data_IF_849712187645
#
_entry.id   IF_849712187645
#
_cell.length_a   1.000
_cell.length_b   1.000
_cell.length_c   1.000
_cell.angle_alpha   90.00
_cell.angle_beta   90.00
_cell.angle_gamma   90.00
#
_symmetry.space_group_name_H-M   'P 1'
#
loop_
_entity.id
_entity.type
_entity.pdbx_description
1 polymer ?
#
# COMPACT_ATOMS: atom_id res chain seq x y z
N UNK A 1 17.36 6.59 -10.20
CA UNK A 1 17.26 5.98 -8.97
C UNK A 1 17.98 4.69 -8.50
N UNK A 2 18.62 4.29 -7.61
CA UNK A 2 19.33 2.78 -7.24
C UNK A 2 17.74 2.30 -7.42
N UNK A 3 18.48 0.89 -8.02
CA UNK A 3 17.50 -0.15 -8.14
C UNK A 3 18.44 -1.16 -8.12
N UNK A 4 17.85 -1.94 -6.83
CA UNK A 4 18.73 -3.25 -6.50
C UNK A 4 18.48 -4.32 -7.49
N UNK A 5 19.21 -5.00 -7.65
CA UNK A 5 19.08 -6.65 -8.59
C UNK A 5 18.49 -7.76 -7.45
N UNK A 6 17.29 -8.42 -8.17
CA UNK A 6 16.68 -9.45 -7.47
C UNK A 6 17.77 -10.28 -6.85
N UNK A 7 18.67 -10.63 -7.56
CA UNK A 7 19.79 -11.95 -6.43
C UNK A 7 20.17 -11.06 -5.59
N UNK A 8 20.43 -10.29 -5.03
CA UNK A 8 21.01 -9.21 -4.26
C UNK A 8 19.88 -9.37 -2.77
N UNK A 9 18.61 -10.21 -2.72
CA UNK A 9 18.18 -10.52 -1.73
C UNK A 9 18.03 -11.98 -1.19
N UNK A 10 17.92 -12.05 -0.12
CA UNK A 10 17.88 -13.70 0.37
C UNK A 10 16.71 -14.01 -0.13
N UNK A 11 16.36 -15.34 0.08
CA UNK A 11 15.69 -16.27 -0.55
C UNK A 11 14.04 -16.08 0.10
N UNK A 12 13.59 -16.08 -0.13
CA UNK A 12 11.55 -15.61 0.34
C UNK A 12 11.20 -16.88 1.54
N UNK A 13 11.05 -16.83 2.73
CA UNK A 13 10.69 -17.63 3.63
C UNK A 13 9.66 -17.07 4.52
N UNK A 14 8.28 -18.24 3.90
CA UNK A 14 7.76 -17.88 5.35
C UNK A 14 7.40 -17.74 6.20
N UNK A 15 7.84 -18.58 6.86
CA UNK A 15 8.69 -18.35 8.58
C UNK A 15 9.03 -17.60 9.50
N UNK A 16 9.93 -16.91 7.93
CA UNK A 16 10.71 -15.44 9.16
C UNK A 16 9.81 -14.50 8.50
N UNK A 17 9.05 -13.75 7.47
CA UNK A 17 8.16 -13.18 7.11
C UNK A 17 6.85 -13.26 8.56
N UNK A 18 6.43 -14.26 9.17
CA UNK A 18 5.58 -14.44 9.91
C UNK A 18 6.51 -14.48 11.12
N UNK A 19 7.24 -14.62 11.69
CA UNK A 19 8.12 -14.58 12.90
C UNK A 19 8.30 -13.20 13.08
N UNK A 20 8.62 -12.61 11.82
CA UNK A 20 9.06 -11.32 12.25
C UNK A 20 8.00 -10.06 12.56
N UNK A 21 6.85 -10.35 11.27
CA UNK A 21 5.87 -9.39 11.28
C UNK A 21 4.76 -9.53 12.54
N UNK A 22 4.17 -10.81 12.76
CA UNK A 22 3.77 -11.24 14.32
C UNK A 22 4.29 -11.96 15.32
N UNK A 23 5.54 -11.83 15.52
CA UNK A 23 6.16 -12.22 16.79
C UNK A 23 6.34 -13.60 16.73
N UNK A 24 6.97 -14.26 17.52
CA UNK A 24 6.95 -15.70 18.46
C UNK A 24 6.91 -15.62 19.56
N UNK A 25 7.05 -14.81 20.44
CA UNK A 25 6.96 -14.57 22.02
C UNK A 25 5.30 -14.30 22.52
N UNK A 26 4.59 -15.54 22.07
CA UNK A 26 3.28 -15.72 22.53
C UNK A 26 3.34 -17.28 23.21
N UNK A 27 2.52 -17.53 24.14
CA UNK A 27 2.19 -18.78 25.05
C UNK A 27 1.31 -19.27 24.13
N UNK A 28 0.34 -19.21 23.90
CA UNK A 28 -1.33 -19.34 23.37
C UNK A 28 -0.64 -20.00 21.62
N UNK A 29 -1.72 -21.26 21.90
CA UNK A 29 -1.86 -21.54 20.47
C UNK A 29 -2.54 -20.90 19.28
N UNK A 30 -2.02 -20.70 18.31
CA UNK A 30 -2.94 -19.25 17.07
C UNK A 30 -3.39 -20.42 16.34
N UNK A 31 -4.58 -19.64 15.61
CA UNK A 31 -5.01 -19.91 14.37
C UNK A 31 -4.89 -19.17 13.24
N UNK A 32 -4.60 -19.68 11.98
CA UNK A 32 -4.37 -18.60 10.86
C UNK A 32 -4.85 -18.93 9.64
N UNK A 33 -5.72 -17.97 9.43
CA UNK A 33 -5.96 -18.48 7.37
C UNK A 33 -5.31 -17.55 6.37
N UNK A 34 -5.87 -18.01 5.57
CA UNK A 34 -5.41 -17.07 4.31
C UNK A 34 -6.90 -16.89 3.67
N UNK A 35 -6.96 -15.56 3.16
CA UNK A 35 -8.48 -14.75 2.51
C UNK A 35 -7.89 -14.67 1.02
N UNK A 36 -8.40 -15.28 0.15
CA UNK A 36 -8.34 -14.71 -1.49
C UNK A 36 -9.69 -14.59 -1.91
N UNK A 37 -9.29 -13.67 -2.93
CA UNK A 37 -10.88 -13.27 -3.94
C UNK A 37 -11.19 -14.26 -5.00
N UNK A 38 -12.41 -13.89 -5.36
CA UNK A 38 -12.80 -15.07 -6.37
C UNK A 38 -13.57 -13.87 -7.84
N UNK A 39 -13.69 -13.92 -8.40
CA UNK A 39 -15.29 -13.21 -8.94
C UNK A 39 -15.98 -14.37 -9.33
N UNK A 40 -16.04 -15.29 -8.68
CA UNK A 40 -17.31 -16.62 -8.59
C UNK A 40 -16.52 -17.69 -7.81
N UNK A 41 -17.44 -17.60 -6.60
CA UNK A 41 -16.97 -18.57 -5.29
C UNK A 41 -17.17 -19.73 -5.77
N UNK A 42 -17.56 -20.30 -6.82
CA UNK A 42 -17.83 -22.20 -7.10
C UNK A 42 -16.13 -21.67 -8.03
N UNK A 43 -15.13 -21.32 -8.36
CA UNK A 43 -13.70 -21.57 -8.46
C UNK A 43 -13.04 -22.04 -7.24
N UNK A 44 -13.78 -21.91 -5.83
CA UNK A 44 -12.83 -22.25 -4.86
C UNK A 44 -13.25 -23.53 -4.53
N UNK A 45 -14.30 -24.53 -5.09
CA UNK A 45 -15.14 -25.86 -5.12
C UNK A 45 -13.86 -26.98 -5.49
N UNK A 46 -13.24 -27.74 -5.06
CA UNK A 46 -12.76 -28.85 -5.42
C UNK A 46 -11.23 -27.94 -6.39
N UNK A 47 -10.93 -26.84 -5.69
CA UNK A 47 -9.49 -26.41 -6.08
C UNK A 47 -9.46 -25.69 -7.83
N UNK A 48 -10.51 -25.68 -8.48
CA UNK A 48 -11.10 -24.93 -9.72
C UNK A 48 -10.16 -23.96 -10.05
N UNK A 49 -9.78 -22.89 -9.51
CA UNK A 49 -9.13 -22.03 -9.66
C UNK A 49 -7.52 -22.00 -9.84
N UNK A 50 -7.47 -23.33 -9.45
CA UNK A 50 -5.99 -23.80 -9.44
C UNK A 50 -5.23 -24.24 -11.12
N UNK A 51 -6.28 -24.53 -11.53
CA UNK A 51 -6.74 -25.37 -12.73
C UNK A 51 -7.39 -24.68 -14.13
N UNK A 52 -7.96 -23.28 -13.92
CA UNK A 52 -8.43 -22.06 -14.47
C UNK A 52 -7.25 -21.66 -14.91
N UNK A 53 -6.91 -20.44 -16.51
CA UNK A 53 -5.87 -20.01 -16.87
C UNK A 53 -6.64 -18.28 -15.75
N UNK A 54 -5.28 -17.62 -15.69
CA UNK A 54 -5.17 -16.46 -14.47
C UNK A 54 -5.03 -16.77 -13.04
N UNK A 55 -5.29 -15.80 -12.17
CA UNK A 55 -5.35 -16.23 -10.57
C UNK A 55 -4.15 -16.21 -10.53
N UNK A 56 -3.52 -15.49 -10.95
CA UNK A 56 -1.99 -15.61 -10.48
C UNK A 56 -1.58 -15.42 -8.78
N UNK A 57 -2.05 -14.37 -8.47
CA UNK A 57 -2.33 -14.06 -6.70
C UNK A 57 -2.78 -15.05 -6.00
N UNK A 58 -4.05 -15.44 -6.66
CA UNK A 58 -4.60 -16.26 -5.73
C UNK A 58 -3.89 -18.31 -5.83
N UNK A 59 -3.41 -18.30 -7.01
CA UNK A 59 -2.48 -19.37 -6.86
C UNK A 59 -0.72 -19.00 -6.14
N UNK A 60 -0.55 -18.04 -6.12
CA UNK A 60 0.60 -17.66 -5.18
C UNK A 60 0.26 -17.94 -3.58
N UNK A 61 -1.06 -17.23 -3.14
CA UNK A 61 -2.09 -17.25 -1.71
C UNK A 61 -1.97 -19.15 -1.55
N UNK A 62 -1.97 -20.12 -2.38
CA UNK A 62 -2.41 -21.51 -2.62
C UNK A 62 -0.95 -22.11 -2.64
N UNK A 63 0.30 -21.86 -3.56
CA UNK A 63 1.17 -22.61 -4.16
C UNK A 63 2.70 -22.53 -2.69
N UNK A 64 2.48 -21.08 -2.26
CA UNK A 64 3.32 -20.61 -1.95
C UNK A 64 3.05 -20.40 -0.40
N UNK A 65 2.05 -19.57 0.06
CA UNK A 65 1.45 -19.81 1.73
C UNK A 65 1.02 -20.73 2.09
N UNK A 66 -0.22 -20.99 1.59
CA UNK A 66 -1.22 -22.26 2.41
C UNK A 66 0.13 -23.63 2.52
N UNK A 67 0.24 -23.83 0.98
CA UNK A 67 1.19 -25.28 0.76
C UNK A 67 2.61 -24.91 2.15
N UNK A 68 3.24 -23.70 2.06
CA UNK A 68 4.00 -23.82 3.22
C UNK A 68 3.67 -24.05 4.59
N UNK A 69 2.59 -23.02 5.06
CA UNK A 69 1.88 -23.40 6.07
C UNK A 69 1.60 -25.20 6.67
N UNK A 70 0.90 -25.90 5.78
CA UNK A 70 0.37 -27.29 6.38
C UNK A 70 2.03 -27.91 5.79
N UNK A 71 3.13 -27.66 5.25
CA UNK A 71 4.67 -28.18 5.30
C UNK A 71 5.55 -27.87 6.54
N UNK A 72 5.18 -27.37 7.51
CA UNK A 72 5.67 -27.55 8.56
C UNK A 72 5.74 -25.59 9.36
N UNK A 73 5.46 -25.07 8.45
CA UNK A 73 5.96 -23.92 8.96
C UNK A 73 4.73 -23.46 10.19
N UNK A 74 3.31 -23.88 9.87
CA UNK A 74 2.63 -23.93 11.45
C UNK A 74 3.03 -24.42 12.67
N UNK A 75 3.46 -25.72 12.39
CA UNK A 75 4.03 -26.30 13.48
C UNK A 75 5.42 -25.97 14.01
N UNK A 76 6.18 -24.99 13.39
CA UNK A 76 7.00 -24.89 13.61
C UNK A 76 7.46 -23.34 14.48
N UNK A 77 5.76 -22.39 14.25
CA UNK A 77 5.43 -21.45 14.77
C UNK A 77 4.23 -21.45 15.69
N UNK A 78 3.94 -22.83 15.99
CA UNK A 78 2.62 -22.99 17.22
C UNK A 78 1.20 -22.29 16.89
N UNK A 79 0.97 -23.10 15.28
CA UNK A 79 -0.26 -22.21 14.90
C UNK A 79 -0.44 -24.32 14.97
N UNK A 80 -2.06 -24.20 15.38
CA UNK A 80 -3.26 -25.06 15.23
C UNK A 80 -3.79 -25.64 14.21
N UNK A 81 -4.36 -24.04 13.14
CA UNK A 81 -5.16 -24.32 12.69
C UNK A 81 -4.71 -23.71 11.23
N UNK A 82 -4.92 -24.53 10.03
CA UNK A 82 -4.42 -23.50 8.99
C UNK A 82 -5.98 -23.21 7.42
N UNK A 83 -6.71 -22.27 8.30
CA UNK A 83 -7.90 -22.11 7.46
C UNK A 83 -7.46 -21.29 6.09
N UNK A 84 -8.01 -21.80 4.70
CA UNK A 84 -8.10 -21.29 3.83
C UNK A 84 -9.51 -20.88 3.02
N UNK A 85 -9.83 -19.65 2.83
CA UNK A 85 -11.10 -19.33 2.18
C UNK A 85 -11.19 -18.56 1.51
N UNK A 86 -12.03 -17.89 0.19
CA UNK A 86 -12.36 -17.09 -1.02
C UNK A 86 -13.61 -16.32 -0.83
N UNK A 87 -13.58 -14.92 -0.93
CA UNK A 87 -14.75 -14.27 -0.91
C UNK A 87 -14.99 -13.72 -2.55
N UNK A 88 -15.78 -13.11 -2.38
CA UNK A 88 -16.30 -12.17 -3.84
C UNK A 88 -15.03 -11.02 -4.25
N UNK A 89 -14.24 -10.87 -5.39
CA UNK A 89 -13.42 -10.13 -5.85
C UNK A 89 -14.55 -8.42 -5.13
N UNK A 90 -13.36 -7.26 -4.95
CA UNK A 90 -14.31 -5.96 -4.39
C UNK A 90 -14.31 -5.03 -5.84
N UNK A 91 -13.61 -4.89 -6.85
CA UNK A 91 -13.34 -4.12 -7.91
C UNK A 91 -12.81 -2.96 -7.83
N UNK A 92 -12.60 -3.08 -6.13
CA UNK A 92 -11.34 -1.46 -5.80
C UNK A 92 -10.84 -2.14 -4.42
N UNK A 93 -9.18 -1.02 -4.37
CA UNK A 93 -8.68 -1.18 -3.17
C UNK A 93 -9.70 -0.54 -2.19
N UNK A 94 -9.64 -1.15 -0.91
CA UNK A 94 -10.15 -0.68 0.19
C UNK A 94 -11.95 -0.50 0.28
N UNK A 95 -12.66 -0.83 -0.94
CA UNK A 95 -13.96 -1.43 -0.22
C UNK A 95 -14.27 -2.40 -0.12
N UNK A 96 -15.43 -2.50 1.12
CA UNK A 96 -15.93 -2.74 1.56
C UNK A 96 -16.37 -4.24 0.81
N UNK A 97 -15.77 -5.83 1.46
CA UNK A 97 -16.30 -6.85 0.77
C UNK A 97 -17.45 -7.60 1.18
N UNK A 98 -18.61 -8.04 0.35
CA UNK A 98 -19.35 -8.89 0.60
C UNK A 98 -19.18 -9.55 1.57
N UNK A 99 -20.20 -10.45 2.64
CA UNK A 99 -19.94 -10.96 3.47
C UNK A 99 -19.70 -12.52 3.36
N UNK A 100 -20.18 -12.51 2.40
CA UNK A 100 -20.27 -14.64 1.52
C UNK A 100 -18.92 -15.00 1.33
N UNK A 101 -18.26 -15.77 1.80
CA UNK A 101 -17.15 -16.98 1.88
C UNK A 101 -17.50 -17.70 1.54
N UNK A 102 -16.39 -18.60 1.08
CA UNK A 102 -16.44 -20.40 1.06
C UNK A 102 -15.09 -21.08 0.85
N UNK A 103 -15.00 -22.14 1.18
CA UNK A 103 -13.87 -22.87 1.37
C UNK A 103 -13.97 -23.87 0.04
N UNK A 104 -12.76 -25.03 0.26
CA UNK A 104 -12.71 -26.05 -0.84
C UNK A 104 -13.52 -27.15 -0.82
N UNK A 105 -14.62 -27.36 0.27
CA UNK A 105 -15.67 -28.40 0.19
C UNK A 105 -17.14 -27.36 -0.16
N UNK A 106 -16.77 -26.44 -0.06
CA UNK A 106 -18.10 -25.36 -1.01
C UNK A 106 -19.07 -25.13 -0.13
N UNK A 107 -18.40 -25.13 1.57
CA UNK A 107 -19.37 -24.46 2.14
C UNK A 107 -19.93 -23.19 2.09
N UNK A 108 -21.08 -22.54 2.70
CA UNK A 108 -21.49 -21.38 2.63
C UNK A 108 -21.45 -20.62 4.12
N UNK A 109 -20.08 -19.50 3.88
CA UNK A 109 -19.48 -19.27 5.15
C UNK A 109 -20.00 -17.82 5.16
N UNK A 110 -19.66 -17.28 6.24
CA UNK A 110 -19.48 -15.70 6.76
C UNK A 110 -18.47 -14.93 6.93
N UNK A 111 -17.60 -13.90 6.61
CA UNK A 111 -16.90 -13.24 6.60
C UNK A 111 -16.83 -13.03 8.28
N UNK A 112 -17.53 -12.35 8.41
CA UNK A 112 -18.09 -12.01 10.02
C UNK A 112 -18.24 -12.49 11.20
N UNK A 113 -19.39 -14.37 10.94
CA UNK A 113 -19.30 -14.85 12.49
C UNK A 113 -18.26 -16.03 12.27
N UNK A 114 -18.46 -16.51 10.36
CA UNK A 114 -17.36 -17.98 10.68
C UNK A 114 -16.40 -17.64 10.26
N UNK A 115 -15.24 -16.25 10.19
CA UNK A 115 -13.69 -16.11 9.77
C UNK A 115 -13.73 -15.56 10.79
N UNK A 116 -13.48 -14.29 11.11
CA UNK A 116 -13.26 -13.14 11.80
C UNK A 116 -12.98 -13.72 13.13
N UNK A 117 -14.25 -13.79 13.95
CA UNK A 117 -13.70 -14.25 15.29
C UNK A 117 -12.83 -15.42 15.42
N UNK A 118 -12.69 -16.53 14.16
CA UNK A 118 -11.99 -18.02 14.71
C UNK A 118 -10.75 -17.95 14.62
N UNK A 119 -10.22 -16.83 13.99
CA UNK A 119 -8.76 -16.81 13.67
C UNK A 119 -7.91 -15.48 13.86
N UNK A 120 -6.43 -15.81 14.39
CA UNK A 120 -5.92 -14.61 15.55
C UNK A 120 -5.22 -14.10 13.96
N UNK A 121 -4.49 -14.56 13.10
CA UNK A 121 -4.01 -13.88 12.15
C UNK A 121 -4.44 -14.47 10.69
N UNK A 122 -4.84 -13.35 9.97
CA UNK A 122 -5.41 -13.26 8.67
C UNK A 122 -4.67 -13.08 7.95
N UNK A 123 -4.73 -13.61 6.68
CA UNK A 123 -3.47 -13.09 5.99
C UNK A 123 -4.40 -12.92 4.43
N UNK A 124 -4.59 -11.74 3.57
CA UNK A 124 -5.30 -10.99 2.78
C UNK A 124 -4.42 -11.09 1.57
N UNK A 125 -4.66 -12.28 0.66
CA UNK A 125 -3.79 -12.07 -0.32
C UNK A 125 -4.37 -12.18 -1.60
N UNK A 126 -4.71 -10.85 -2.20
CA UNK A 126 -6.18 -10.77 -3.03
C UNK A 126 -5.59 -10.02 -4.40
N UNK A 127 -6.55 -9.32 -5.34
CA UNK A 127 -6.26 -8.75 -6.66
C UNK A 127 -6.33 -6.79 -6.07
N UNK A 128 -7.15 -6.56 -5.03
CA UNK A 128 -7.04 -5.33 -4.37
C UNK A 128 -6.88 -5.13 -3.16
N UNK A 129 -6.09 -4.18 -2.27
CA UNK A 129 -5.90 -3.84 -0.91
C UNK A 129 -7.59 -4.17 0.01
N UNK A 130 -7.17 -4.91 0.86
CA UNK A 130 -8.37 -4.88 1.88
C UNK A 130 -8.06 -4.05 3.27
N UNK A 131 -6.87 -3.41 3.14
CA UNK A 131 -6.10 -3.24 4.68
C UNK A 131 -7.44 -1.73 5.88
N UNK A 132 -8.11 -0.90 4.57
CA UNK A 132 -9.37 -0.55 5.19
C UNK A 132 -10.07 -1.27 6.35
N UNK A 133 -10.68 -2.36 5.01
CA UNK A 133 -12.31 -2.78 5.86
C UNK A 133 -11.73 -3.99 7.10
N UNK A 134 -10.62 -4.82 6.50
CA UNK A 134 -9.93 -5.48 7.86
C UNK A 134 -9.14 -4.82 8.74
N UNK A 135 -8.78 -3.94 8.65
CA UNK A 135 -8.27 -3.12 10.06
C UNK A 135 -9.71 -2.80 10.67
N UNK A 136 -10.73 -2.42 10.21
CA UNK A 136 -12.15 -1.84 11.12
C UNK A 136 -12.10 -3.33 11.63
N UNK A 137 -12.37 -4.79 11.22
CA UNK A 137 -12.96 -5.96 11.62
C UNK A 137 -11.71 -6.66 12.58
N UNK A 138 -10.54 -6.35 12.22
CA UNK A 138 -9.13 -7.12 13.08
C UNK A 138 -9.72 -5.96 14.36
N UNK A 139 -10.10 -4.72 14.69
CA UNK A 139 -10.34 -4.35 15.84
C UNK A 139 -11.70 -4.47 16.87
N UNK A 140 -12.35 -4.93 15.76
CA UNK A 140 -13.85 -5.70 16.43
C UNK A 140 -14.01 -7.12 17.12
N UNK A 141 -13.17 -7.98 15.93
CA UNK A 141 -12.93 -9.42 16.25
C UNK A 141 -11.62 -9.63 16.80
N UNK A 142 -11.07 -8.59 17.13
CA UNK A 142 -9.61 -8.90 17.79
C UNK A 142 -8.45 -9.86 17.45
N UNK A 143 -8.39 -10.14 15.77
CA UNK A 143 -7.38 -10.67 15.04
C UNK A 143 -6.62 -9.42 14.82
N UNK A 144 -5.58 -10.37 14.21
CA UNK A 144 -4.07 -9.25 13.39
C UNK A 144 -3.98 -9.62 12.06
N UNK A 145 -3.15 -9.25 11.16
CA UNK A 145 -3.78 -9.34 9.54
C UNK A 145 -2.53 -8.57 8.99
N UNK A 146 -2.09 -9.34 7.81
CA UNK A 146 -1.90 -8.75 6.39
C UNK A 146 -2.24 -8.71 5.21
N UNK A 147 -2.73 -7.64 4.45
CA UNK A 147 -3.11 -7.21 3.15
C UNK A 147 -1.25 -7.52 2.59
N UNK A 148 -1.24 -8.40 1.42
CA UNK A 148 -0.54 -8.58 -0.02
C UNK A 148 -0.87 -8.48 -1.27
N UNK A 149 -2.04 -7.63 -1.61
CA UNK A 149 -2.60 -7.77 -2.93
C UNK A 149 -1.40 -7.59 -3.94
N UNK A 150 -1.74 -8.14 -4.78
CA UNK A 150 -1.32 -7.88 -6.22
C UNK A 150 -0.15 -9.06 -5.97
N UNK A 151 0.20 -9.67 -5.19
CA UNK A 151 1.62 -10.20 -5.03
C UNK A 151 1.97 -10.68 -6.20
N UNK A 152 3.41 -10.89 -6.59
CA UNK A 152 4.09 -11.73 -7.54
C UNK A 152 5.38 -12.03 -7.35
N UNK A 153 5.84 -12.66 -8.69
CA UNK A 153 7.22 -13.14 -8.21
C UNK A 153 8.07 -12.19 -7.46
N UNK A 154 8.12 -10.80 -8.07
CA UNK A 154 9.14 -9.94 -8.21
C UNK A 154 9.15 -9.66 -6.30
N UNK A 155 7.71 -9.71 -6.16
CA UNK A 155 7.40 -9.16 -4.54
C UNK A 155 7.65 -10.62 -3.86
N UNK A 156 7.54 -11.81 -4.19
CA UNK A 156 7.88 -12.52 -3.17
C UNK A 156 9.46 -12.71 -2.79
N UNK A 157 10.09 -12.22 -4.01
CA UNK A 157 11.64 -12.43 -3.80
C UNK A 157 12.53 -11.32 -3.60
N UNK A 158 11.40 -10.48 -3.15
CA UNK A 158 11.93 -8.88 -2.73
C UNK A 158 11.85 -8.71 -1.12
N UNK A 159 10.65 -7.96 -1.77
CA UNK A 159 9.84 -7.30 -0.17
C UNK A 159 9.50 -7.99 0.50
N UNK A 160 8.90 -9.42 0.32
CA UNK A 160 8.47 -10.25 1.17
C UNK A 160 9.69 -11.48 1.47
N UNK A 161 10.63 -11.46 1.38
CA UNK A 161 11.72 -11.61 1.74
C UNK A 161 12.53 -11.27 2.69
N UNK A 162 12.37 -9.87 3.00
CA UNK A 162 13.65 -9.48 3.64
C UNK A 162 13.26 -9.33 5.12
N UNK A 163 13.87 -8.58 6.17
CA UNK A 163 13.84 -9.08 7.71
C UNK A 163 12.40 -7.77 8.35
N UNK A 164 11.85 -7.84 8.69
CA UNK A 164 11.01 -6.66 8.81
C UNK A 164 11.30 -5.92 10.11
N UNK A 165 12.21 -6.52 11.03
CA UNK A 165 12.54 -5.50 11.95
C UNK A 165 13.59 -4.59 11.57
N UNK A 166 14.64 -4.71 9.97
CA UNK A 166 15.18 -3.95 9.32
C UNK A 166 14.23 -3.06 9.11
N UNK A 167 13.61 -3.38 8.02
CA UNK A 167 12.12 -2.31 7.53
C UNK A 167 11.63 -1.76 8.43
N UNK A 168 11.42 -1.71 10.01
CA UNK A 168 10.96 -0.95 10.59
C UNK A 168 12.12 0.08 11.11
N UNK A 169 13.22 -0.04 11.14
CA UNK A 169 14.19 0.56 11.93
C UNK A 169 14.29 1.77 10.64
N UNK A 170 14.72 1.00 9.41
CA UNK A 170 14.66 2.08 8.59
C UNK A 170 13.64 3.42 7.91
N UNK A 171 12.60 2.63 8.01
CA UNK A 171 10.83 3.23 8.54
C UNK A 171 11.20 4.42 9.35
N UNK A 172 11.65 3.98 10.38
CA UNK A 172 11.40 5.24 11.83
C UNK A 172 12.76 6.09 11.13
N UNK A 173 13.85 5.51 10.81
CA UNK A 173 15.22 6.69 10.27
C UNK A 173 14.62 7.79 9.98
N UNK A 174 13.75 7.00 8.58
CA UNK A 174 13.22 8.20 7.83
C UNK A 174 11.95 8.96 8.19
N UNK A 175 11.07 8.57 9.20
CA UNK A 175 9.91 9.04 9.97
C UNK A 175 10.56 10.21 10.90
N UNK A 176 11.49 9.88 11.55
CA UNK A 176 12.29 11.18 12.00
C UNK A 176 12.44 12.17 11.69
N UNK A 177 13.18 11.85 10.43
CA UNK A 177 13.60 13.15 9.90
C UNK A 177 12.19 13.66 9.11
N UNK A 178 11.67 13.71 9.10
CA UNK A 178 9.86 13.95 8.24
C UNK A 178 9.16 14.13 8.98
N UNK A 179 9.15 13.80 10.40
CA UNK A 179 7.95 14.17 11.78
C UNK A 179 8.12 15.20 12.06
N UNK A 180 6.55 16.25 12.39
CA UNK A 180 6.36 17.34 12.58
C UNK A 180 6.93 18.38 11.64
N UNK A 181 6.40 17.96 10.20
CA UNK A 181 6.88 18.57 9.03
C UNK A 181 5.70 19.84 8.95
N UNK A 182 5.68 21.35 8.64
CA UNK A 182 4.49 21.77 8.61
C UNK A 182 3.77 21.41 7.12
N UNK A 183 4.84 21.55 6.25
CA UNK A 183 3.73 21.55 4.52
C UNK A 183 5.12 20.45 3.86
N UNK A 184 4.44 20.14 2.46
CA UNK A 184 5.39 19.07 1.74
C UNK A 184 5.09 20.47 0.21
N UNK A 185 6.01 20.62 -0.56
CA UNK A 185 5.83 20.98 -1.97
C UNK A 185 6.42 20.50 -2.83
N UNK A 186 5.36 19.44 -3.75
CA UNK A 186 6.00 18.26 -4.72
C UNK A 186 5.97 19.45 -6.11
N UNK A 187 7.21 19.28 -6.96
CA UNK A 187 7.31 20.02 -8.14
C UNK A 187 7.10 18.86 -9.39
N UNK A 188 6.42 18.82 -10.08
CA UNK A 188 5.96 18.21 -11.50
C UNK A 188 6.50 18.77 -12.85
N UNK A 189 7.39 17.72 -13.11
CA UNK A 189 7.50 18.10 -14.61
C UNK A 189 6.78 17.12 -15.68
N UNK A 190 6.13 17.85 -16.61
CA UNK A 190 5.16 17.05 -17.47
C UNK A 190 5.56 17.88 -19.37
N UNK A 191 6.43 17.33 -20.06
CA UNK A 191 6.23 17.93 -21.49
C UNK A 191 7.08 19.28 -20.91
N UNK A 192 8.21 19.60 -20.45
CA UNK A 192 8.37 20.78 -20.25
C UNK A 192 7.52 21.96 -19.55
N UNK A 193 6.24 21.61 -18.88
CA UNK A 193 5.50 22.34 -18.04
C UNK A 193 6.06 22.10 -16.58
N UNK A 194 5.59 23.07 -15.83
CA UNK A 194 6.11 22.62 -14.52
C UNK A 194 4.33 23.32 -13.83
N UNK A 195 4.04 22.21 -12.38
CA UNK A 195 3.08 22.42 -11.29
C UNK A 195 3.35 21.95 -10.17
N UNK A 196 3.18 22.74 -9.36
CA UNK A 196 3.27 22.47 -7.80
C UNK A 196 2.20 21.95 -7.37
N UNK A 197 1.51 20.77 -6.29
CA UNK A 197 1.12 20.84 -5.15
C UNK A 197 1.88 20.50 -3.92
N UNK A 198 1.20 21.24 -3.31
CA UNK A 198 1.33 22.00 -2.06
C UNK A 198 0.64 21.47 -0.90
N UNK A 199 0.52 20.11 -0.05
CA UNK A 199 0.25 19.63 1.12
C UNK A 199 0.33 19.86 2.44
N UNK A 200 -0.24 19.98 3.35
CA UNK A 200 -0.14 20.97 4.36
C UNK A 200 -0.58 19.60 5.73
N UNK A 201 0.87 19.47 6.54
CA UNK A 201 0.44 18.46 7.43
C UNK A 201 0.35 18.79 8.80
N UNK A 202 0.25 20.64 9.14
CA UNK A 202 0.02 20.43 10.67
C UNK A 202 0.93 20.00 11.69
N UNK A 203 2.34 20.19 11.45
CA UNK A 203 3.07 19.32 12.28
C UNK A 203 2.59 18.03 12.81
N UNK A 204 2.06 17.16 12.37
CA UNK A 204 1.46 16.04 12.85
C UNK A 204 2.27 14.96 13.04
N UNK A 205 2.00 14.29 14.03
CA UNK A 205 3.63 13.04 13.94
C UNK A 205 3.38 12.10 13.05
N UNK A 206 4.61 11.99 11.92
CA UNK A 206 4.48 11.30 10.90
C UNK A 206 4.25 9.83 11.13
N UNK A 207 3.28 8.92 10.28
CA UNK A 207 3.01 8.20 10.56
C UNK A 207 4.12 6.85 9.61
N UNK A 208 4.49 5.11 10.02
CA UNK A 208 4.76 4.82 9.04
C UNK A 208 4.19 3.52 8.55
N UNK A 209 4.07 2.93 7.79
CA UNK A 209 3.79 1.51 7.47
C UNK A 209 5.21 0.67 7.28
N UNK A 210 5.29 0.16 8.48
CA UNK A 210 6.24 -1.12 8.72
C UNK A 210 6.54 -2.50 9.32
N UNK A 211 4.87 -2.73 8.98
CA UNK A 211 4.72 -4.17 8.65
C UNK A 211 4.70 -5.15 9.48
N UNK A 212 4.85 -4.53 10.99
CA UNK A 212 5.20 -5.49 12.23
C UNK A 212 3.34 -5.44 12.63
N UNK A 213 2.87 -6.53 12.82
CA UNK A 213 1.32 -6.51 13.77
C UNK A 213 1.67 -7.81 15.00
N UNK A 214 2.54 -7.38 15.65
CA UNK A 214 2.96 -8.22 17.27
C UNK A 214 1.92 -8.33 17.79
N UNK A 215 2.05 -9.37 18.40
CA UNK A 215 0.91 -9.89 19.61
C UNK A 215 0.22 -8.87 20.64
N UNK A 216 -1.00 -9.36 20.85
CA UNK A 216 -1.58 -8.42 22.10
C UNK A 216 -2.25 -6.72 21.47
N UNK A 217 -2.13 -6.73 20.04
CA UNK A 217 -3.15 -5.71 19.49
C UNK A 217 -3.40 -5.65 17.74
N UNK A 218 -4.75 -5.71 17.89
CA UNK A 218 -5.36 -6.06 17.16
C UNK A 218 -5.13 -4.96 15.64
N UNK A 219 -4.12 -5.45 14.51
CA UNK A 219 -4.08 -4.21 13.39
C UNK A 219 -3.57 -4.98 12.46
N UNK A 220 -3.87 -4.46 11.28
CA UNK A 220 -3.49 -5.27 9.87
C UNK A 220 -2.30 -4.23 8.87
N UNK A 221 -1.31 -5.24 9.09
CA UNK A 221 -0.11 -4.92 8.11
C UNK A 221 -0.51 -4.78 6.39
N UNK A 222 0.06 -3.57 5.20
CA UNK A 222 0.28 -3.64 4.41
C UNK A 222 2.07 -4.72 4.01
N UNK A 223 2.04 -5.62 2.78
CA UNK A 223 3.46 -6.35 2.94
C UNK A 223 3.54 -6.56 1.38
N UNK A 224 4.62 -6.22 0.90
CA UNK A 224 5.47 -5.29 1.56
C UNK A 224 5.02 -4.32 1.98
N UNK A 225 6.29 -3.69 3.02
CA UNK A 225 5.78 -2.41 4.01
C UNK A 225 7.03 -1.73 3.61
N UNK A 226 7.03 -0.54 4.03
CA UNK A 226 8.18 0.73 4.44
C UNK A 226 7.72 2.15 3.55
N UNK A 227 7.17 2.66 4.32
CA UNK A 227 6.95 3.44 3.81
C UNK A 227 6.42 4.78 5.21
N UNK A 228 6.89 5.77 5.26
CA UNK A 228 6.44 7.00 6.15
C UNK A 228 5.14 7.88 5.30
N UNK A 229 4.01 7.84 6.01
CA UNK A 229 3.01 9.18 5.53
C UNK A 229 2.19 9.96 6.50
N UNK A 230 1.71 10.49 5.77
CA UNK A 230 0.62 11.93 6.28
C UNK A 230 -1.02 11.76 6.13
N UNK A 231 -1.62 11.84 6.79
CA UNK A 231 -2.68 12.31 6.30
C UNK A 231 -3.25 13.76 5.97
N UNK A 232 -3.22 14.54 4.85
CA UNK A 232 -3.01 15.79 5.22
C UNK A 232 -4.31 16.53 5.46
N UNK A 233 -4.25 18.16 6.28
CA UNK A 233 -4.95 18.63 6.74
C UNK A 233 -5.38 19.45 5.76
N UNK A 234 -4.83 19.91 4.28
CA UNK A 234 -5.46 20.53 3.29
C UNK A 234 -4.37 20.43 2.41
N UNK A 235 -4.73 20.62 1.22
CA UNK A 235 -4.25 20.77 -0.05
C UNK A 235 -3.93 21.84 -0.98
N UNK A 236 -3.05 22.72 -1.73
CA UNK A 236 -3.45 23.25 -2.70
C UNK A 236 -2.91 22.99 -3.98
N UNK A 237 -2.98 23.87 -5.15
CA UNK A 237 -2.17 23.87 -6.50
C UNK A 237 -2.46 22.79 -7.39
N UNK A 238 -1.70 22.32 -8.08
CA UNK A 238 -1.72 21.07 -9.35
C UNK A 238 -1.14 20.29 -9.16
N UNK A 239 -1.30 18.59 -9.41
CA UNK A 239 -0.59 17.59 -9.99
C UNK A 239 -1.24 17.15 -10.76
N UNK A 240 -0.13 16.57 -12.27
CA UNK A 240 -0.48 15.87 -13.07
C UNK A 240 -0.83 13.93 -12.87
N UNK A 241 -2.15 13.66 -13.62
CA UNK A 241 -2.92 12.68 -13.52
C UNK A 241 -2.29 11.28 -14.92
N UNK A 242 -1.88 10.48 -14.50
CA UNK A 242 -1.84 9.12 -15.99
C UNK A 242 -3.31 8.11 -15.63
N UNK A 243 -4.01 8.22 -16.28
CA UNK A 243 -5.18 6.99 -16.41
C UNK A 243 -4.86 5.88 -17.18
N UNK A 244 -5.34 4.69 -16.64
CA UNK A 244 -4.60 3.44 -17.21
C UNK A 244 -4.33 3.30 -18.91
N UNK A 245 -5.18 3.58 -19.33
CA UNK A 245 -5.11 4.12 -20.98
C UNK A 245 -3.71 4.70 -21.14
N UNK A 246 -2.89 5.40 -20.66
CA UNK A 246 -2.19 6.83 -20.93
C UNK A 246 -2.82 8.16 -21.20
N UNK A 247 -3.57 8.85 -20.92
CA UNK A 247 -4.15 9.61 -21.12
C UNK A 247 -4.01 10.74 -19.56
N UNK A 248 -3.29 11.64 -20.25
CA UNK A 248 -2.94 12.56 -19.14
C UNK A 248 -3.51 13.46 -18.89
N UNK A 249 -3.58 14.04 -17.41
CA UNK A 249 -4.42 14.96 -16.95
C UNK A 249 -4.00 16.04 -15.67
N UNK A 250 -4.14 16.89 -15.74
CA UNK A 250 -3.65 18.44 -14.55
C UNK A 250 -5.24 17.84 -13.53
N UNK A 251 -4.80 17.87 -12.29
CA UNK A 251 -5.70 17.72 -11.17
C UNK A 251 -5.54 19.00 -10.71
N UNK A 252 -6.64 20.19 -10.48
CA UNK A 252 -6.56 21.34 -9.70
C UNK A 252 -7.05 20.49 -8.39
N UNK A 253 -6.35 21.60 -7.11
CA UNK A 253 -6.66 21.20 -6.07
C UNK A 253 -6.44 22.48 -5.39
N UNK A 254 -8.12 22.16 -4.58
CA UNK A 254 -8.19 23.51 -3.49
C UNK A 254 -8.68 22.91 -2.39
N UNK A 255 -8.45 23.67 -1.44
CA UNK A 255 -8.77 23.36 0.31
C UNK A 255 -8.73 21.95 0.74
N UNK A 256 -7.90 21.07 0.04
CA UNK A 256 -7.10 19.30 -0.18
C UNK A 256 -8.21 18.78 -0.70
N UNK A 257 -9.07 19.30 -1.96
CA UNK A 257 -10.04 18.15 -2.61
C UNK A 257 -9.67 18.38 -4.11
N UNK A 258 -9.54 17.76 -4.96
CA UNK A 258 -9.59 18.14 -6.66
C UNK A 258 -10.89 18.66 -7.09
N UNK A 259 -10.91 20.02 -7.40
CA UNK A 259 -11.77 20.35 -8.17
C UNK A 259 -12.28 20.32 -9.29
N UNK A 260 -11.18 19.96 -9.96
CA UNK A 260 -11.28 20.26 -11.52
C UNK A 260 -10.09 19.42 -12.10
N UNK A 261 -10.72 18.73 -13.31
CA UNK A 261 -9.41 18.11 -14.21
C UNK A 261 -9.58 18.73 -15.32
N UNK A 262 -8.16 18.81 -15.74
CA UNK A 262 -8.54 19.35 -17.38
C UNK A 262 -6.97 18.61 -18.16
N UNK A 263 -7.26 18.23 -19.52
CA UNK A 263 -6.61 16.93 -20.14
C UNK A 263 -5.26 18.15 -20.67
N UNK A 264 -3.92 16.88 -20.48
CA UNK A 264 -2.82 17.13 -20.82
C UNK A 264 -2.32 16.83 -22.64
N UNK A 265 -2.75 15.26 -22.13
CA UNK A 265 -3.13 14.79 -23.66
C UNK A 265 -3.62 13.43 -23.48
N UNK A 266 -4.13 13.11 -25.07
CA UNK A 266 -4.78 11.43 -24.64
C UNK A 266 -6.09 11.92 -24.76
N UNK A 267 -7.35 10.74 -24.51
CA UNK A 267 -8.54 11.00 -24.15
C UNK A 267 -9.57 12.31 -22.62
N UNK A 268 -10.17 12.84 -23.94
CA UNK A 268 -10.84 14.18 -23.22
C UNK A 268 -12.18 13.41 -22.78
N UNK A 269 -12.87 12.30 -23.05
CA UNK A 269 -13.73 11.52 -22.50
C UNK A 269 -13.54 11.13 -20.93
N UNK A 270 -12.22 10.88 -20.93
CA UNK A 270 -11.36 10.26 -19.29
C UNK A 270 -11.82 11.68 -18.52
N UNK A 271 -11.11 12.36 -18.68
CA UNK A 271 -11.32 13.94 -18.37
C UNK A 271 -13.14 14.12 -17.79
N UNK A 272 -13.36 14.19 -18.75
CA UNK A 272 -15.00 14.66 -18.62
C UNK A 272 -15.52 13.13 -17.44
N UNK A 273 -15.67 12.19 -17.64
CA UNK A 273 -15.93 11.78 -17.03
C UNK A 273 -15.74 11.51 -15.35
N UNK A 274 -14.11 12.27 -15.14
CA UNK A 274 -13.52 12.50 -14.27
C UNK A 274 -14.36 13.45 -13.56
N UNK A 275 -14.36 14.55 -14.25
CA UNK A 275 -15.04 15.68 -13.98
C UNK A 275 -16.61 15.36 -13.10
N UNK A 276 -17.25 14.58 -14.37
CA UNK A 276 -19.09 14.90 -13.58
C UNK A 276 -19.16 13.52 -12.41
N UNK A 277 -17.55 12.47 -11.67
CA UNK A 277 -17.69 11.69 -10.91
C UNK A 277 -17.53 12.98 -9.59
N UNK A 278 -16.28 14.05 -9.79
CA UNK A 278 -16.07 15.07 -8.72
C UNK A 278 -17.61 15.76 -8.01
N UNK A 279 -18.53 15.82 -8.96
CA UNK A 279 -19.67 16.95 -9.12
C UNK A 279 -20.39 15.79 -8.48
N UNK A 280 -20.43 14.38 -8.74
CA UNK A 280 -21.43 13.36 -8.41
C UNK A 280 -20.72 13.38 -6.74
N UNK A 281 -19.55 13.00 -6.57
CA UNK A 281 -19.25 12.13 -5.29
C UNK A 281 -18.03 13.34 -5.18
N UNK A 282 -17.83 14.42 -4.54
CA UNK A 282 -16.99 15.40 -4.21
C UNK A 282 -15.64 14.78 -3.06
N UNK A 283 -16.29 13.60 -2.40
CA UNK A 283 -15.44 13.02 -1.46
C UNK A 283 -14.20 12.11 -2.38
N UNK A 284 -14.33 11.56 -3.64
CA UNK A 284 -13.40 10.96 -4.48
C UNK A 284 -12.40 11.65 -4.54
N UNK A 285 -12.34 12.93 -4.52
CA UNK A 285 -11.31 13.93 -4.90
C UNK A 285 -10.32 14.57 -3.37
N UNK A 286 -11.02 14.15 -2.37
CA UNK A 286 -10.25 14.58 -1.41
C UNK A 286 -9.21 13.95 -0.87
N UNK A 287 -8.08 15.01 -0.81
CA UNK A 287 -6.70 13.95 -0.46
C UNK A 287 -6.25 13.94 0.48
N UNK A 288 -6.16 11.82 0.40
CA UNK A 288 -6.43 11.06 1.63
C UNK A 288 -4.98 10.89 2.37
N UNK A 289 -4.32 11.06 1.60
CA UNK A 289 -2.79 10.68 1.78
C UNK A 289 -1.52 11.46 1.07
N UNK A 290 -0.49 11.35 2.10
CA UNK A 290 0.95 11.78 0.93
C UNK A 290 1.79 10.49 1.57
N UNK A 291 2.24 9.84 0.87
CA UNK A 291 3.35 8.53 1.63
C UNK A 291 4.60 8.84 0.67
N UNK A 292 5.69 8.33 1.33
CA UNK A 292 6.97 8.13 0.55
C UNK A 292 7.46 6.89 0.89
N UNK A 293 8.13 5.92 -0.15
CA UNK A 293 9.16 4.91 0.22
C UNK A 293 10.34 5.22 0.84
N UNK A 294 10.64 3.93 1.52
CA UNK A 294 11.50 3.87 2.67
C UNK A 294 12.79 3.03 2.10
N UNK A 295 12.41 2.04 1.21
CA UNK A 295 13.12 0.77 0.87
C UNK A 295 13.75 0.61 -0.54
N UNK A 296 14.75 -0.32 -0.27
CA UNK A 296 15.59 -0.19 -2.05
C UNK A 296 15.23 -1.78 -2.60
N UNK A 297 13.96 -1.73 -3.07
CA UNK A 297 13.59 -2.65 -3.74
C UNK A 297 13.61 -2.62 -5.20
N UNK A 298 13.00 -3.45 -6.28
CA UNK A 298 12.98 -3.70 -7.35
C UNK A 298 11.54 -3.36 -7.51
N UNK A 299 11.20 -2.65 -9.03
CA UNK A 299 9.76 -2.49 -9.98
C UNK A 299 9.30 -3.65 -9.87
N UNK A 300 8.23 -3.89 -8.66
CA UNK A 300 7.04 -4.89 -9.32
C UNK A 300 6.00 -5.27 -10.48
N UNK A 301 6.01 -3.60 -10.80
CA UNK A 301 4.70 -3.17 -11.31
C UNK A 301 3.36 -3.13 -10.63
N UNK A 302 3.71 -3.10 -9.45
CA UNK A 302 2.79 -2.95 -8.53
C UNK A 302 2.60 -2.59 -7.08
N UNK A 303 1.38 -1.45 -6.83
CA UNK A 303 1.54 -0.53 -6.37
C UNK A 303 2.24 -0.65 -4.71
N UNK A 304 1.48 -1.66 -4.17
CA UNK A 304 2.21 -2.47 -3.11
C UNK A 304 3.35 -2.07 -2.81
N UNK A 305 4.17 -2.60 -3.57
CA UNK A 305 5.34 -2.68 -3.05
C UNK A 305 6.63 -1.40 -3.87
N UNK A 306 5.71 -0.96 -5.63
CA UNK A 306 6.59 0.25 -5.87
C UNK A 306 6.55 1.38 -4.83
N UNK A 307 5.32 1.36 -4.31
CA UNK A 307 5.56 2.81 -3.28
C UNK A 307 6.40 3.29 -2.02
N UNK A 308 6.67 1.68 -1.60
CA UNK A 308 8.05 1.64 -0.83
C UNK A 308 9.00 1.45 -1.00
N UNK A 309 9.15 2.52 -2.59
CA UNK A 309 10.84 2.39 -3.09
C UNK A 309 11.32 3.12 -2.21
N UNK A 310 12.53 3.57 -1.88
CA UNK A 310 13.15 5.10 -1.79
C UNK A 310 13.36 5.69 -3.13
N UNK A 311 12.73 7.32 -3.00
CA UNK A 311 12.51 8.15 -3.96
C UNK A 311 11.05 7.96 -4.88
N UNK A 312 10.87 7.06 -4.02
CA UNK A 312 9.25 7.34 -5.35
C UNK A 312 8.30 8.05 -4.32
N UNK A 313 7.50 8.50 -4.47
CA UNK A 313 6.07 9.54 -3.77
C UNK A 313 4.89 9.35 -4.34
N UNK A 314 3.82 9.35 -3.35
CA UNK A 314 2.54 9.14 -3.82
C UNK A 314 1.36 9.93 -3.25
N UNK A 315 0.37 10.45 -3.92
CA UNK A 315 -0.48 11.33 -3.32
C UNK A 315 -1.95 10.45 -3.80
N UNK A 316 -2.69 9.63 -2.45
CA UNK A 316 -3.72 9.13 -2.60
C UNK A 316 -4.96 10.23 -2.61
N UNK A 317 -5.95 9.50 -3.08
CA UNK A 317 -7.70 10.16 -3.13
C UNK A 317 -8.22 9.48 -2.40
N UNK A 318 -9.86 9.13 -1.94
CA UNK A 318 -10.59 8.84 -0.90
C UNK A 318 -10.11 8.21 0.27
N UNK A 319 -10.92 7.83 1.08
CA UNK A 319 -11.17 7.00 1.96
C UNK A 319 -10.02 7.29 3.22
N UNK A 320 -9.36 7.45 4.39
CA UNK A 320 -8.33 8.16 5.18
C UNK A 320 -8.76 7.62 6.47
N UNK A 321 -9.58 6.76 6.46
CA UNK A 321 -10.26 6.62 8.05
C UNK A 321 -9.04 5.20 8.75
N UNK A 322 -8.62 4.60 7.69
CA UNK A 322 -7.75 3.63 8.83
C UNK A 322 -6.43 4.02 8.60
N UNK A 323 -6.13 5.13 7.97
CA UNK A 323 -4.57 5.56 8.09
C UNK A 323 -4.75 7.21 9.46
N UNK A 324 -6.16 6.72 10.18
CA UNK A 324 -6.60 7.73 11.20
C UNK A 324 -6.55 9.24 10.82
N UNK A 325 -7.52 9.11 9.51
CA UNK A 325 -8.21 10.55 8.52
C UNK A 325 -10.03 10.33 9.52
N UNK A 326 -9.86 11.37 8.53
CA UNK A 326 -12.47 11.26 9.24
C UNK A 326 -12.95 10.96 8.04
N UNK A 327 -11.94 10.73 6.72
CA UNK A 327 -13.19 10.69 5.25
C UNK A 327 -13.41 8.97 5.40
N UNK A 328 -14.46 8.23 6.16
CA UNK A 328 -15.10 7.14 5.96
C UNK A 328 -15.77 7.00 5.28
N UNK A 329 -16.23 5.29 4.75
CA UNK A 329 -17.43 5.26 3.54
C UNK A 329 -18.80 6.02 3.78
N UNK A 330 -19.16 6.32 5.00
CA UNK A 330 -20.61 7.14 4.75
C UNK A 330 -20.35 8.27 4.82
N UNK A 331 -19.44 9.15 4.27
CA UNK A 331 -19.10 10.40 3.59
C UNK A 331 -18.93 10.39 2.19
N UNK A 332 -19.10 9.12 1.57
CA UNK A 332 -19.34 8.95 -0.13
C UNK A 332 -20.80 8.83 -0.29
N UNK A 333 -21.04 9.63 -1.26
CA UNK A 333 -22.41 9.03 -2.10
C UNK A 333 -22.83 8.06 -2.51
N UNK A 334 -21.90 6.73 -2.68
CA UNK A 334 -21.76 5.52 -3.00
C UNK A 334 -20.91 5.01 -1.88
N UNK A 335 -21.10 3.82 -1.74
CA UNK A 335 -20.18 3.00 -0.96
C UNK A 335 -18.87 2.17 -1.77
N UNK A 336 -19.57 2.30 -3.58
CA UNK A 336 -18.42 1.97 -4.46
C UNK A 336 -17.26 2.78 -4.67
N UNK A 337 -17.59 3.97 -4.08
CA UNK A 337 -16.33 5.42 -4.45
C UNK A 337 -15.84 5.26 -3.82
N UNK A 338 -16.53 4.75 -2.06
CA UNK A 338 -15.23 4.65 -1.14
C UNK A 338 -14.04 4.07 -1.28
N UNK A 339 -13.22 4.23 -1.97
CA UNK A 339 -11.91 3.12 -2.15
C UNK A 339 -11.26 4.28 -1.96
N UNK A 340 -9.87 4.03 -1.32
CA UNK A 340 -8.64 4.75 -1.32
C UNK A 340 -7.64 4.11 -2.81
N UNK A 341 -7.14 5.39 -3.19
CA UNK A 341 -6.22 5.08 -4.49
C UNK A 341 -4.85 6.05 -4.20
N UNK A 342 -3.98 5.16 -5.07
CA UNK A 342 -2.44 5.59 -4.59
C UNK A 342 -2.80 5.93 -6.18
N UNK A 343 -1.74 7.54 -6.03
CA UNK A 343 -1.47 7.84 -7.17
C UNK A 343 0.10 7.78 -6.69
N UNK A 344 0.75 7.13 -7.42
CA UNK A 344 2.21 6.89 -7.39
C UNK A 344 3.00 7.42 -8.55
N UNK A 345 4.14 8.39 -8.17
CA UNK A 345 4.27 8.85 -9.23
C UNK A 345 6.20 8.09 -9.35
N UNK A 346 6.24 7.12 -10.38
CA UNK A 346 7.10 6.19 -10.46
C UNK A 346 7.60 6.27 -11.76
N UNK A 347 9.06 6.10 -12.91
CA UNK A 347 9.81 6.21 -13.78
C UNK A 347 8.91 5.43 -14.58
N UNK A 348 9.23 3.70 -14.15
CA UNK A 348 8.21 2.84 -14.83
C UNK A 348 6.90 2.96 -14.80
N UNK A 349 5.98 3.34 -13.98
CA UNK A 349 4.57 3.59 -14.36
C UNK A 349 4.39 5.08 -14.59
N UNK A 350 4.99 5.83 -14.65
CA UNK A 350 4.45 7.49 -14.54
C UNK A 350 5.64 7.72 -15.85
N UNK A 351 5.82 7.30 -17.02
CA UNK A 351 7.59 7.91 -17.73
C UNK A 351 7.26 8.71 -18.20
N UNK A 352 6.47 9.52 -18.39
CA UNK A 352 6.04 11.05 -18.37
C UNK A 352 6.29 12.23 -17.62
N UNK A 353 5.93 11.68 -16.30
CA UNK A 353 5.72 12.51 -15.34
C UNK A 353 7.08 11.97 -14.60
N UNK A 354 7.92 13.39 -14.03
CA UNK A 354 9.02 13.99 -13.39
C UNK A 354 9.00 14.47 -12.23
N UNK A 355 9.00 13.75 -10.63
CA UNK A 355 8.92 14.69 -9.67
C UNK A 355 10.75 15.18 -9.36
N UNK A 356 9.96 16.33 -9.68
CA UNK A 356 11.72 16.87 -9.81
C UNK A 356 12.23 17.64 -8.56
N UNK A 357 11.65 17.97 -7.78
CA UNK A 357 11.82 18.49 -6.68
C UNK A 357 10.75 18.03 -5.36
N UNK A 358 10.91 17.75 -4.56
CA UNK A 358 9.70 17.40 -3.02
C UNK A 358 10.54 18.29 -2.20
N UNK A 359 10.41 19.31 -1.94
CA UNK A 359 10.69 20.37 -0.75
C UNK A 359 9.57 20.24 1.09
N UNK A 360 10.54 20.15 1.96
CA UNK A 360 9.87 19.92 3.36
C UNK A 360 10.22 21.41 3.82
N UNK A 361 9.30 21.41 4.33
CA UNK A 361 9.10 22.87 4.95
C UNK A 361 8.88 22.54 6.63
N UNK A 362 9.88 23.02 7.29
CA UNK A 362 10.00 22.31 9.05
C UNK A 362 10.99 23.28 9.57
N UNK A 363 10.55 23.66 10.53
CA UNK A 363 10.61 24.97 11.56
C UNK A 363 11.17 26.08 10.85
N UNK A 364 10.72 26.74 10.23
CA UNK A 364 10.85 28.29 9.01
C UNK A 364 12.17 27.40 8.11
N UNK A 365 12.38 26.70 7.73
CA UNK A 365 13.11 25.98 6.94
C UNK A 365 12.72 25.40 5.55
N UNK A 366 13.10 25.58 4.38
CA UNK A 366 12.89 24.87 3.06
C UNK A 366 13.74 23.62 2.86
N UNK A 367 13.26 22.25 2.87
CA UNK A 367 14.69 21.61 2.82
C UNK A 367 14.32 20.34 1.59
N UNK A 368 15.20 20.62 0.40
CA UNK A 368 14.75 19.23 -0.80
C UNK A 368 15.45 18.21 -0.09
N UNK A 369 14.52 17.23 -0.16
CA UNK A 369 14.67 15.48 0.34
C UNK A 369 14.42 14.74 -0.58
N UNK A 370 13.48 15.29 -2.03
CA UNK A 370 14.00 14.16 -3.24
C UNK A 370 13.99 15.18 -4.36
N UNK A 371 15.28 14.45 -5.27
CA UNK A 371 14.91 15.34 -6.46
C UNK A 371 15.13 14.34 -7.59
N UNK A 372 14.41 14.39 -8.58
CA UNK A 372 14.47 13.50 -9.53
C UNK A 372 14.26 11.93 -9.36
N UNK A 373 13.30 11.80 -8.54
CA UNK A 373 13.01 11.00 -7.90
C UNK A 373 14.47 9.71 -6.75
N UNK A 374 15.20 11.06 -6.22
CA UNK A 374 16.50 10.33 -6.07
C UNK A 374 16.44 11.02 -4.71
N UNK A 375 16.99 10.41 -3.35
CA UNK A 375 17.31 10.76 -2.04
C UNK A 375 18.24 12.08 -1.96
N UNK A 376 17.96 13.54 -1.41
CA UNK A 376 19.20 14.46 -1.95
C UNK A 376 19.88 14.27 -0.18
N UNK A 377 20.97 14.60 -0.95
CA UNK A 377 22.61 14.65 0.21
C UNK A 377 22.09 15.30 1.84
N UNK A 378 21.02 16.05 2.26
CA UNK A 378 20.94 16.13 3.38
C UNK A 378 19.68 15.10 3.88
N UNK A 379 19.03 14.16 3.03
CA UNK A 379 18.35 13.18 3.08
C UNK A 379 19.28 11.58 3.36
N UNK A 380 19.80 11.81 2.72
CA UNK A 380 21.29 10.71 2.87
C UNK A 380 22.03 11.03 4.49
N UNK A 381 22.21 12.03 4.34
CA UNK A 381 23.21 12.19 5.57
C UNK A 381 22.47 12.05 7.22
N UNK A 382 21.13 12.34 6.69
CA UNK A 382 20.07 11.65 8.02
C UNK A 382 20.12 10.72 8.24
N UNK A 383 20.00 9.53 7.23
CA UNK A 383 19.48 8.08 7.34
C UNK A 383 20.22 7.15 6.89
N UNK A 384 22.06 8.21 6.79
CA UNK A 384 23.30 6.78 6.58
C UNK A 384 23.19 6.03 7.90
N UNK A 385 22.87 6.19 9.25
CA UNK A 385 23.04 5.06 9.81
C UNK A 385 22.55 3.43 10.15
N UNK A 386 21.34 3.73 9.09
CA UNK A 386 20.44 2.56 8.48
C UNK A 386 20.64 2.05 7.02
N UNK A 387 20.92 3.17 5.81
CA UNK A 387 21.03 2.72 4.42
C UNK A 387 22.31 2.78 4.25
N UNK A 388 22.60 2.25 2.93
CA UNK A 388 23.82 2.02 2.11
C UNK A 388 23.80 3.11 1.46
N UNK A 389 24.14 4.61 1.88
CA UNK A 389 23.96 5.59 1.16
C UNK A 389 25.09 5.74 0.03
N UNK A 390 26.06 4.69 0.21
CA UNK A 390 27.45 4.80 -0.81
C UNK A 390 26.96 4.72 -2.28
N UNK A 391 25.40 3.57 -2.33
CA UNK A 391 24.66 3.22 -3.68
C UNK A 391 24.40 4.68 -4.13
N UNK A 392 24.35 5.42 -3.62
CA UNK A 392 23.61 6.90 -4.29
C UNK A 392 24.34 7.78 -5.10
N UNK A 393 25.71 7.75 -3.99
CA UNK A 393 26.74 8.77 -4.45
C UNK A 393 27.29 8.66 -6.12
N UNK A 394 26.59 7.62 -6.90
CA UNK A 394 27.37 7.54 -8.28
C UNK A 394 26.90 8.54 -9.21
N UNK A 395 26.03 9.12 -8.75
CA UNK A 395 25.48 10.81 -9.70
C UNK A 395 25.92 11.99 -10.01
N UNK A 396 26.99 12.23 -9.50
CA UNK A 396 27.36 13.84 -9.23
C UNK A 396 29.10 13.11 -10.52
N UNK A 397 28.81 13.45 -11.97
CA UNK A 397 29.64 13.61 -12.66
C UNK A 397 29.05 14.90 -13.98
#
# INVERSE_FOLDING_TARGET
MYIPKLESFPKFSLKRLLSTCFGTDHTDSLKICILIDLPDLSLMHEHKFLKSDGFSVQKYAHDVFFNNLVNGVSESLSFTENGFFAFKTTGGSNLDPEDSATNFDGDQLSLNEDIYPNFDIILAITDFSLTAPLTASAKVHNFRGATLHGVNEIILNSGLSVDYTEISKQAESFRCVLDHSECFEIDFEVFGSCSTLKIDCSQQSAQKSHGLCPYGKPDVANLPAGEVYFVPTSASGSFPFRFSDGTLAQMLVENGAIIKSSLIRGDQQKVDDRNAQLIEDPATGIIGELGFGTQLLPFSGKDIQDEKILGTCHVATGRSDHLGGNLTPDLFNSRLNASHDDILYAPPKTPEITISDVRMHKNGEVISILQNFQPTSFLLDQISSVYPTEKFAVSAV
#
